data_IF_807843027217
#
_entry.id   IF_807843027217
#
_cell.length_a   1.000
_cell.length_b   1.000
_cell.length_c   1.000
_cell.angle_alpha   90.00
_cell.angle_beta   90.00
_cell.angle_gamma   90.00
#
_symmetry.space_group_name_H-M   'P 1'
#
loop_
_entity.id
_entity.type
_entity.pdbx_description
1 polymer ?
#
# COMPACT_ATOMS: atom_id res chain seq x y z
N UNK A 1 -39.89 -2.90 -45.89
CA UNK A 1 -38.47 -2.51 -46.53
C UNK A 1 -37.81 -2.06 -45.09
N UNK A 2 -37.13 -2.65 -44.83
CA UNK A 2 -36.68 -2.69 -43.64
C UNK A 2 -35.10 -1.65 -43.86
N UNK A 3 -34.64 -0.71 -43.39
CA UNK A 3 -33.49 0.00 -43.23
C UNK A 3 -32.91 -0.10 -42.05
N UNK A 4 -32.00 -1.50 -41.86
CA UNK A 4 -31.07 -1.43 -40.65
C UNK A 4 -30.03 -0.20 -41.00
N UNK A 5 -29.94 0.68 -40.27
CA UNK A 5 -28.80 1.63 -39.93
C UNK A 5 -28.05 1.49 -38.86
N UNK A 6 -27.36 0.94 -38.41
CA UNK A 6 -25.95 0.93 -37.98
C UNK A 6 -25.82 1.36 -36.58
N UNK A 7 -25.72 0.50 -35.65
CA UNK A 7 -25.38 0.22 -33.97
C UNK A 7 -24.22 0.19 -34.41
N UNK A 8 -23.45 0.89 -34.29
CA UNK A 8 -21.61 0.47 -34.96
C UNK A 8 -21.38 0.51 -33.08
N UNK A 9 -20.59 -0.69 -32.89
CA UNK A 9 -20.32 -1.44 -31.86
C UNK A 9 -18.99 0.17 -31.21
N UNK A 10 -19.34 0.52 -30.16
CA UNK A 10 -18.47 0.77 -28.82
C UNK A 10 -18.02 -0.01 -27.68
N UNK A 11 -17.65 -1.32 -28.21
CA UNK A 11 -17.09 -1.78 -26.90
C UNK A 11 -15.98 -0.72 -26.54
N UNK A 12 -16.35 -0.04 -25.35
CA UNK A 12 -15.16 0.41 -24.96
C UNK A 12 -14.22 -0.24 -24.40
N UNK A 13 -13.05 -0.21 -25.18
CA UNK A 13 -11.73 -0.84 -24.85
C UNK A 13 -11.39 -0.38 -23.21
N UNK A 14 -11.88 -1.36 -22.29
CA UNK A 14 -11.55 -1.82 -20.94
C UNK A 14 -10.40 -2.22 -20.62
N UNK A 15 -9.28 -1.38 -19.86
CA UNK A 15 -7.98 -2.00 -19.78
C UNK A 15 -7.98 -3.61 -19.13
N UNK A 16 -7.29 -4.20 -19.47
CA UNK A 16 -6.99 -5.52 -18.54
C UNK A 16 -6.52 -5.21 -17.66
N UNK A 17 -7.22 -6.24 -16.73
CA UNK A 17 -7.11 -6.05 -15.09
C UNK A 17 -5.45 -6.36 -14.54
N UNK A 18 -4.81 -5.14 -13.98
CA UNK A 18 -3.32 -5.18 -13.36
C UNK A 18 -3.28 -5.23 -12.10
N UNK A 19 -3.04 -5.46 -11.06
CA UNK A 19 -2.77 -5.45 -9.59
C UNK A 19 -1.25 -5.02 -9.67
N UNK A 20 -0.93 -3.25 -9.41
CA UNK A 20 0.24 -2.83 -9.61
C UNK A 20 0.38 -2.60 -7.38
N UNK A 21 1.60 -3.06 -7.18
CA UNK A 21 1.58 -3.09 -5.54
C UNK A 21 3.31 -2.53 -5.58
N UNK A 22 3.66 -1.43 -4.55
CA UNK A 22 5.12 -0.65 -3.97
C UNK A 22 5.49 -1.64 -2.43
N UNK A 23 6.12 -2.62 -2.45
CA UNK A 23 6.97 -2.29 -1.35
C UNK A 23 8.40 -1.81 -1.09
N UNK A 24 8.03 -0.75 0.06
CA UNK A 24 9.06 -0.07 0.37
C UNK A 24 10.27 -1.13 1.05
N UNK A 25 11.37 -0.76 0.41
CA UNK A 25 13.02 -1.77 1.22
C UNK A 25 13.01 -0.71 2.50
N UNK A 26 12.55 -2.20 3.73
CA UNK A 26 12.29 -1.68 5.02
C UNK A 26 13.37 -2.80 5.69
N UNK A 27 14.75 -2.11 6.60
CA UNK A 27 15.19 -2.74 7.28
C UNK A 27 14.92 -3.77 7.98
N UNK A 28 14.32 -3.82 9.20
CA UNK A 28 14.18 -5.22 9.75
C UNK A 28 12.29 -5.11 9.56
N UNK A 29 12.40 -6.43 8.85
CA UNK A 29 10.80 -6.30 8.42
C UNK A 29 10.14 -7.20 9.93
N UNK A 30 9.20 -6.72 10.32
CA UNK A 30 8.26 -7.06 11.27
C UNK A 30 6.98 -8.27 10.80
N UNK A 31 6.44 -9.09 11.52
CA UNK A 31 4.66 -9.81 10.95
C UNK A 31 3.55 -8.76 10.68
N UNK A 32 3.55 -7.78 10.96
CA UNK A 32 2.96 -7.10 10.62
C UNK A 32 3.34 -6.19 9.44
N UNK A 33 4.38 -5.71 8.73
CA UNK A 33 4.12 -5.91 7.32
C UNK A 33 4.04 -7.21 6.59
N UNK A 34 4.60 -8.46 6.66
CA UNK A 34 4.21 -10.10 6.34
C UNK A 34 2.79 -10.14 6.12
N UNK A 35 1.74 -9.81 6.95
CA UNK A 35 0.49 -9.89 7.09
C UNK A 35 -0.46 -9.00 6.12
N UNK A 36 -0.06 -7.57 6.38
CA UNK A 36 -0.17 -6.78 5.52
C UNK A 36 0.17 -6.37 4.32
N UNK A 37 1.49 -6.75 3.70
CA UNK A 37 1.61 -6.24 2.04
C UNK A 37 2.00 -7.91 1.83
N UNK A 38 3.06 -8.74 2.05
CA UNK A 38 3.78 -9.51 1.97
C UNK A 38 2.70 -10.80 1.72
N UNK A 39 2.46 -11.13 2.30
CA UNK A 39 1.13 -12.29 2.15
C UNK A 39 -0.03 -11.90 1.38
N UNK A 40 -0.28 -10.70 1.06
CA UNK A 40 -1.43 -10.57 0.23
C UNK A 40 -0.60 -10.51 -0.99
N UNK A 41 0.45 -10.15 -1.45
CA UNK A 41 0.81 -10.64 -2.92
C UNK A 41 0.92 -11.77 -3.09
N UNK A 42 1.58 -12.86 -2.73
CA UNK A 42 1.41 -14.01 -2.20
C UNK A 42 -0.03 -14.65 -2.94
N UNK A 43 -0.60 -14.28 -2.14
CA UNK A 43 -2.57 -14.63 -2.45
C UNK A 43 -2.76 -14.30 -3.43
N UNK A 44 -2.34 -13.11 -4.23
CA UNK A 44 -2.84 -11.88 -5.35
C UNK A 44 -2.22 -13.14 -6.44
N UNK A 45 -0.88 -13.57 -6.63
CA UNK A 45 -0.29 -14.38 -7.24
C UNK A 45 -0.88 -16.31 -7.35
N UNK A 46 -1.03 -16.20 -6.27
CA UNK A 46 -2.01 -17.81 -6.10
C UNK A 46 -2.80 -18.01 -6.60
N UNK A 47 -4.02 -16.93 -6.70
CA UNK A 47 -4.86 -16.82 -7.59
C UNK A 47 -4.74 -16.41 -8.96
N UNK A 48 -3.78 -16.27 -9.49
CA UNK A 48 -3.35 -16.45 -10.80
C UNK A 48 -3.45 -14.63 -11.45
N UNK A 49 -3.68 -13.35 -10.60
CA UNK A 49 -3.78 -12.08 -11.00
C UNK A 49 -2.69 -11.80 -11.56
N UNK A 50 -2.76 -10.57 -12.72
CA UNK A 50 -1.73 -9.78 -13.11
C UNK A 50 -1.10 -8.86 -12.55
N UNK A 51 0.00 -9.63 -11.45
CA UNK A 51 0.59 -8.57 -10.19
C UNK A 51 2.17 -8.38 -10.48
N UNK A 52 2.27 -7.06 -10.60
CA UNK A 52 2.99 -6.31 -10.39
C UNK A 52 3.53 -5.86 -9.00
N UNK A 53 4.90 -6.60 -8.72
CA UNK A 53 5.17 -5.48 -7.40
C UNK A 53 6.77 -5.06 -7.94
N UNK A 54 7.02 -3.78 -7.57
CA UNK A 54 8.08 -3.30 -7.22
C UNK A 54 8.63 -2.84 -6.14
N UNK A 55 10.11 -2.08 -6.22
CA UNK A 55 10.82 -2.07 -4.59
C UNK A 55 10.88 -0.54 -5.03
N UNK A 56 9.91 0.30 -4.33
CA UNK A 56 9.64 1.64 -3.89
C UNK A 56 10.30 2.13 -2.94
N UNK A 57 12.20 1.95 -3.36
CA UNK A 57 13.26 2.79 -2.52
C UNK A 57 13.35 4.55 -2.81
N UNK A 58 13.05 4.63 -3.76
CA UNK A 58 12.93 6.44 -3.74
C UNK A 58 11.91 6.96 -2.64
N UNK A 59 10.68 5.71 -2.56
CA UNK A 59 10.00 7.00 -0.88
C UNK A 59 10.46 6.55 -0.01
N UNK A 60 11.50 5.13 -0.02
CA UNK A 60 12.21 5.27 1.43
C UNK A 60 12.91 6.51 1.79
N UNK A 61 13.45 7.09 0.92
CA UNK A 61 14.07 8.39 1.18
C UNK A 61 13.39 9.51 1.46
N UNK A 62 12.36 9.42 0.86
CA UNK A 62 11.21 10.52 1.18
C UNK A 62 9.89 10.43 2.49
N UNK A 63 9.95 9.35 2.74
CA UNK A 63 8.49 8.93 3.91
C UNK A 63 9.30 8.17 5.33
N UNK A 64 10.51 7.63 5.19
CA UNK A 64 11.32 7.27 6.11
C UNK A 64 12.14 8.25 7.67
N UNK A 65 12.41 9.03 6.80
CA UNK A 65 13.49 9.96 7.53
C UNK A 65 13.08 11.17 8.05
N UNK A 66 12.12 11.60 6.77
CA UNK A 66 10.99 12.94 7.14
C UNK A 66 10.34 12.71 7.95
N UNK A 67 9.33 11.78 7.85
CA UNK A 67 8.31 12.03 8.34
C UNK A 67 8.35 12.27 9.84
N UNK A 68 9.56 11.63 10.77
CA UNK A 68 9.67 11.24 11.99
C UNK A 68 10.23 12.68 11.97
N UNK A 69 11.24 13.16 11.33
CA UNK A 69 11.89 14.57 12.05
C UNK A 69 10.90 15.85 11.24
N UNK A 70 9.81 15.96 10.46
CA UNK A 70 9.26 16.72 10.29
C UNK A 70 8.52 17.69 11.00
N UNK A 71 7.95 16.84 12.30
CA UNK A 71 7.48 17.50 13.36
C UNK A 71 8.73 18.46 13.98
N UNK A 72 9.95 18.12 14.14
CA UNK A 72 10.96 18.46 14.70
C UNK A 72 11.54 19.78 13.50
N UNK A 73 11.39 19.60 12.28
CA UNK A 73 11.79 20.44 11.05
C UNK A 73 10.82 22.10 10.83
N UNK A 74 11.61 22.85 10.77
CA UNK A 74 10.48 24.15 10.73
C UNK A 74 10.28 24.58 9.03
N UNK A 75 10.94 23.60 8.21
CA UNK A 75 10.85 23.47 6.99
C UNK A 75 10.66 21.96 6.28
N UNK A 76 9.55 21.79 5.41
CA UNK A 76 9.07 20.69 5.34
C UNK A 76 9.74 20.38 3.57
N UNK A 77 10.66 19.40 3.79
CA UNK A 77 11.48 18.81 2.62
C UNK A 77 10.20 18.78 1.54
N UNK A 78 10.77 19.12 -0.12
CA UNK A 78 10.09 19.38 -1.15
C UNK A 78 9.30 17.73 -1.77
N UNK A 79 10.56 16.66 -1.34
CA UNK A 79 10.36 15.38 -1.59
C UNK A 79 9.42 14.61 -0.58
N UNK A 80 8.49 15.20 0.31
CA UNK A 80 7.68 14.74 1.11
C UNK A 80 6.03 15.64 0.27
N UNK A 81 6.65 16.35 0.32
CA UNK A 81 5.62 17.17 -0.67
C UNK A 81 4.96 16.26 -1.75
N UNK A 82 5.98 15.75 -2.62
CA UNK A 82 6.23 15.03 -4.03
C UNK A 82 5.99 14.27 -3.92
N UNK A 83 6.29 13.18 -3.39
CA UNK A 83 6.07 11.77 -3.37
C UNK A 83 4.49 11.24 -4.02
N UNK A 84 3.33 11.60 -3.71
CA UNK A 84 2.34 11.46 -3.82
C UNK A 84 2.25 11.34 -5.64
N UNK A 85 2.89 12.23 -6.11
CA UNK A 85 3.13 12.82 -7.31
C UNK A 85 3.99 11.27 -8.19
N UNK A 86 5.33 11.14 -7.41
CA UNK A 86 5.67 9.77 -8.15
C UNK A 86 4.97 8.86 -7.65
N UNK A 87 4.09 7.97 -6.84
CA UNK A 87 3.22 7.41 -6.35
C UNK A 87 2.43 7.52 -7.48
N UNK A 88 1.46 8.04 -8.01
CA UNK A 88 0.84 8.16 -9.13
C UNK A 88 1.42 7.75 -10.20
N UNK A 89 3.01 8.04 -10.87
CA UNK A 89 3.89 7.74 -12.14
C UNK A 89 4.12 6.17 -11.75
N UNK A 90 4.23 5.83 -10.55
CA UNK A 90 4.75 4.54 -10.27
C UNK A 90 3.45 3.62 -10.77
N UNK A 91 2.10 4.05 -10.40
CA UNK A 91 0.96 3.06 -10.67
C UNK A 91 0.89 3.10 -12.01
N UNK A 92 0.66 4.79 -12.46
CA UNK A 92 0.06 4.60 -14.28
C UNK A 92 0.94 4.25 -15.13
N UNK A 93 2.58 3.85 -14.50
CA UNK A 93 3.83 3.15 -15.90
C UNK A 93 3.60 2.36 -16.17
N UNK A 94 3.09 1.19 -15.31
CA UNK A 94 2.73 -0.29 -15.11
C UNK A 94 1.38 -0.31 -15.65
N UNK A 95 0.34 0.98 -15.82
CA UNK A 95 -1.06 0.29 -16.40
C UNK A 95 -1.77 -0.33 -15.25
N UNK A 96 -1.89 0.38 -13.86
CA UNK A 96 -2.02 -0.63 -13.09
C UNK A 96 -3.70 -0.26 -12.86
N UNK A 97 -4.76 -0.99 -12.73
CA UNK A 97 -6.07 -0.74 -12.53
C UNK A 97 -6.67 -0.80 -11.34
N UNK A 98 -5.75 -1.93 -10.36
CA UNK A 98 -5.84 -2.33 -9.20
C UNK A 98 -5.03 -1.89 -8.44
N UNK A 99 -4.87 -1.77 -7.10
CA UNK A 99 -3.99 -0.96 -6.25
C UNK A 99 -4.29 -1.02 -4.38
N UNK A 100 -3.36 -2.26 -4.05
CA UNK A 100 -3.12 -2.98 -2.63
C UNK A 100 -3.12 -1.72 -1.92
N UNK A 101 -3.70 -1.14 -1.32
CA UNK A 101 -3.69 0.23 -0.41
C UNK A 101 -4.44 0.46 1.07
N UNK A 102 -3.89 0.71 1.81
CA UNK A 102 -4.13 0.67 3.15
C UNK A 102 -5.00 2.15 3.63
N UNK A 103 -5.95 2.38 4.26
CA UNK A 103 -7.14 3.61 4.43
C UNK A 103 -6.00 4.62 4.47
N UNK A 104 -5.01 4.61 5.21
CA UNK A 104 -3.53 5.81 5.02
C UNK A 104 -3.38 6.14 3.86
N UNK A 105 -2.99 5.41 2.27
CA UNK A 105 -2.77 5.77 1.40
C UNK A 105 -3.69 6.08 0.38
N UNK A 106 -5.24 6.03 0.82
CA UNK A 106 -6.39 6.31 -0.41
C UNK A 106 -6.50 7.44 -0.76
N UNK A 107 -6.00 8.38 -0.42
CA UNK A 107 -5.79 10.14 -0.87
C UNK A 107 -4.88 9.85 -1.67
N UNK A 108 -3.97 9.40 -1.83
CA UNK A 108 -2.65 9.37 -2.90
C UNK A 108 -3.22 8.24 -4.44
N UNK A 109 -3.98 7.63 -3.76
CA UNK A 109 -4.48 7.34 -5.08
C UNK A 109 -5.66 7.69 -5.54
N UNK A 110 -6.28 8.29 -4.61
CA UNK A 110 -7.51 8.82 -5.60
C UNK A 110 -6.75 10.58 -6.43
N UNK A 111 -5.61 10.62 -5.68
CA UNK A 111 -5.01 11.95 -6.73
C UNK A 111 -4.16 11.12 -7.85
N UNK A 112 -3.61 10.08 -7.80
CA UNK A 112 -3.68 9.00 -9.34
C UNK A 112 -4.28 9.04 -10.02
N UNK A 113 -5.82 8.93 -9.77
CA UNK A 113 -6.81 8.77 -10.76
C UNK A 113 -7.29 9.42 -10.87
N UNK A 114 -7.14 10.96 -10.39
CA UNK A 114 -7.45 12.39 -10.83
C UNK A 114 -6.84 12.56 -12.19
N UNK A 115 -5.10 12.52 -11.72
CA UNK A 115 -4.50 12.44 -12.57
C UNK A 115 -4.52 12.11 -14.25
N UNK A 116 -4.67 10.80 -13.55
CA UNK A 116 -5.43 9.90 -14.74
C UNK A 116 -6.36 10.71 -16.30
N UNK A 117 -7.27 11.39 -15.22
CA UNK A 117 -8.42 11.81 -15.60
C UNK A 117 -8.04 13.19 -16.44
N UNK A 118 -7.23 13.92 -15.78
CA UNK A 118 -6.84 14.90 -15.97
C UNK A 118 -5.89 15.02 -17.80
N UNK A 119 -5.07 13.83 -17.74
CA UNK A 119 -3.98 13.25 -18.89
C UNK A 119 -4.86 12.94 -19.59
N UNK A 120 -6.21 12.69 -19.50
CA UNK A 120 -7.10 12.07 -20.62
C UNK A 120 -7.52 13.21 -21.59
N UNK A 121 -8.13 13.75 -20.18
CA UNK A 121 -8.85 15.46 -21.01
C UNK A 121 -7.92 16.15 -22.54
N UNK A 122 -6.77 15.84 -21.70
CA UNK A 122 -6.07 17.48 -22.34
C UNK A 122 -5.59 16.52 -23.58
N UNK A 123 -4.53 15.32 -23.41
CA UNK A 123 -4.17 14.88 -24.57
C UNK A 123 -4.65 13.27 -25.01
N UNK A 124 -5.51 13.29 -24.42
CA UNK A 124 -6.33 11.40 -24.85
C UNK A 124 -6.73 10.60 -23.89
N UNK A 125 -7.00 9.28 -24.01
CA UNK A 125 -6.55 8.38 -23.12
C UNK A 125 -5.64 7.52 -23.66
N UNK A 126 -4.41 7.65 -22.62
CA UNK A 126 -3.03 6.84 -22.12
C UNK A 126 -3.28 5.92 -21.21
N UNK A 127 -3.77 6.27 -20.31
CA UNK A 127 -3.41 5.73 -18.63
C UNK A 127 -4.91 4.95 -18.28
N UNK A 128 -5.16 4.15 -17.38
CA UNK A 128 -6.16 3.29 -16.57
C UNK A 128 -6.54 4.42 -15.48
N UNK A 129 -7.77 4.16 -15.14
CA UNK A 129 -8.14 4.77 -14.10
C UNK A 129 -7.80 4.04 -12.78
N UNK A 130 -6.78 4.14 -11.68
CA UNK A 130 -6.24 3.44 -10.99
C UNK A 130 -7.36 3.45 -9.82
N UNK A 131 -8.26 1.76 -9.37
CA UNK A 131 -9.24 1.76 -7.80
C UNK A 131 -8.37 0.87 -6.66
N UNK A 132 -8.28 1.78 -5.79
CA UNK A 132 -8.45 0.71 -4.33
C UNK A 132 -8.97 -0.88 -4.53
N UNK A 133 -7.95 -1.82 -4.06
CA UNK A 133 -7.96 -3.28 -4.02
C UNK A 133 -7.96 -2.84 -2.41
N UNK A 134 -9.46 -3.34 -1.82
CA UNK A 134 -9.44 -3.33 -0.36
C UNK A 134 -9.23 -4.79 -0.03
N UNK A 135 -8.41 -5.10 1.40
CA UNK A 135 -8.55 -6.29 1.87
C UNK A 135 -9.43 -6.67 3.03
N UNK A 136 -10.27 -7.42 2.86
CA UNK A 136 -10.94 -7.99 3.89
C UNK A 136 -11.08 -9.40 4.54
N UNK A 137 -9.71 -9.51 4.64
CA UNK A 137 -9.06 -10.70 5.51
C UNK A 137 -8.61 -10.12 6.91
N UNK A 138 -8.32 -9.11 7.41
CA UNK A 138 -8.48 -8.23 8.52
C UNK A 138 -6.53 -8.23 8.64
N UNK A 139 -5.76 -8.37 7.66
CA UNK A 139 -4.40 -8.19 7.34
C UNK A 139 -3.90 -7.11 8.44
N UNK A 140 -5.06 -5.40 8.40
CA UNK A 140 -4.68 -4.41 8.64
C UNK A 140 -5.03 -4.85 10.48
N UNK A 141 -5.15 -5.74 11.05
CA UNK A 141 -5.46 -6.27 12.59
C UNK A 141 -4.25 -6.34 13.49
N UNK A 142 -3.07 -6.48 12.84
CA UNK A 142 -1.70 -6.44 13.62
C UNK A 142 -1.51 -4.77 14.43
N UNK A 143 -1.70 -5.37 16.06
CA UNK A 143 -1.27 -4.11 16.88
C UNK A 143 0.12 -4.39 17.47
N UNK A 144 0.62 -3.00 18.35
CA UNK A 144 1.65 -3.09 19.01
C UNK A 144 1.57 -3.93 20.21
N UNK A 145 2.57 -5.11 20.66
CA UNK A 145 2.28 -6.04 21.81
C UNK A 145 2.63 -5.15 23.20
N UNK A 146 2.92 -3.64 22.96
CA UNK A 146 2.99 -3.07 24.04
C UNK A 146 1.79 -2.05 24.14
N UNK A 147 0.80 -1.54 23.11
CA UNK A 147 -0.19 -0.55 22.95
C UNK A 147 -0.91 -1.08 21.96
N UNK A 148 -2.09 -1.92 22.17
CA UNK A 148 -3.13 -2.19 21.50
C UNK A 148 -3.90 -1.69 20.46
N UNK A 149 -3.68 -0.18 21.12
CA UNK A 149 -4.29 0.78 20.11
C UNK A 149 -3.70 1.52 18.93
N UNK A 150 -2.55 1.20 19.08
CA UNK A 150 -1.37 1.62 17.87
C UNK A 150 -1.29 0.46 17.21
N UNK A 151 -0.64 0.67 15.45
CA UNK A 151 -0.40 -0.67 14.38
C UNK A 151 0.91 -0.63 14.71
N UNK A 152 1.18 -2.12 15.03
CA UNK A 152 2.71 -2.39 14.84
C UNK A 152 3.50 -1.64 14.06
N UNK A 153 4.87 -0.84 14.31
CA UNK A 153 5.50 0.19 13.85
C UNK A 153 6.81 -0.39 13.76
N UNK A 154 8.33 0.17 12.91
CA UNK A 154 9.35 -0.26 13.24
C UNK A 154 10.17 0.91 13.99
N UNK A 155 9.56 2.04 13.90
CA UNK A 155 10.23 3.10 14.91
C UNK A 155 9.50 3.08 16.17
N UNK A 156 8.78 1.88 16.72
CA UNK A 156 8.59 2.09 17.92
C UNK A 156 9.70 1.84 19.01
N UNK A 157 10.14 2.99 19.96
CA UNK A 157 11.39 2.44 20.68
C UNK A 157 11.35 1.29 21.64
N UNK A 158 10.56 0.45 21.87
CA UNK A 158 10.00 -0.42 22.13
C UNK A 158 10.46 -1.68 21.43
N UNK A 159 11.75 -2.26 21.16
CA UNK A 159 11.72 -3.48 20.37
C UNK A 159 10.91 -4.46 20.96
N UNK A 160 10.00 -4.70 21.95
CA UNK A 160 8.73 -5.79 22.44
C UNK A 160 7.81 -5.48 21.67
N UNK A 161 7.83 -3.99 21.14
CA UNK A 161 5.86 -4.06 20.91
C UNK A 161 6.29 -4.63 19.54
N UNK A 162 6.67 -4.95 18.85
CA UNK A 162 6.80 -6.05 17.54
C UNK A 162 7.70 -7.51 17.68
N UNK A 163 7.06 -7.94 16.72
CA UNK A 163 8.23 -9.45 15.94
C UNK A 163 8.68 -9.18 15.00
N UNK A 164 9.94 -9.11 14.97
CA UNK A 164 10.33 -9.29 14.09
C UNK A 164 10.41 -10.72 12.78
N UNK A 165 10.47 -10.72 11.83
CA UNK A 165 10.56 -11.96 11.07
C UNK A 165 11.92 -12.61 11.39
N UNK A 166 12.92 -12.41 11.75
CA UNK A 166 14.10 -13.11 11.62
C UNK A 166 14.38 -12.97 13.33
N UNK A 167 13.84 -12.84 14.05
CA UNK A 167 13.83 -13.24 15.69
C UNK A 167 13.97 -14.07 16.32
N UNK A 168 14.80 -14.75 16.88
CA UNK A 168 15.15 -16.48 17.22
C UNK A 168 13.40 -16.46 18.31
N UNK A 169 13.42 -17.93 18.25
CA UNK A 169 12.37 -18.70 18.72
C UNK A 169 12.18 -18.34 20.06
N UNK A 170 12.99 -18.24 20.91
CA UNK A 170 13.39 -17.66 22.45
C UNK A 170 12.93 -16.18 22.56
N UNK A 171 13.20 -15.75 21.58
CA UNK A 171 12.86 -14.12 21.54
C UNK A 171 11.04 -14.02 21.65
N UNK A 172 10.72 -14.74 20.26
CA UNK A 172 9.70 -14.54 19.72
C UNK A 172 8.43 -14.95 20.93
N UNK A 173 8.45 -16.03 21.47
CA UNK A 173 7.93 -16.70 22.29
C UNK A 173 7.97 -15.53 23.67
N UNK A 174 9.13 -14.88 23.95
CA UNK A 174 9.16 -13.98 25.18
C UNK A 174 8.91 -12.54 25.08
N UNK A 175 8.32 -12.04 23.69
CA UNK A 175 7.81 -10.91 23.42
C UNK A 175 6.15 -11.54 23.05
N UNK A 176 5.82 -12.53 23.05
CA UNK A 176 4.27 -12.95 22.82
C UNK A 176 4.18 -12.93 24.34
N UNK A 177 4.93 -13.73 25.10
CA UNK A 177 4.02 -14.03 26.98
C UNK A 177 3.84 -12.76 27.66
N UNK A 178 4.84 -11.41 27.14
CA UNK A 178 5.17 -10.63 27.63
C UNK A 178 4.15 -9.86 26.80
N UNK A 179 3.71 -9.73 26.02
CA UNK A 179 2.25 -8.52 25.25
C UNK A 179 1.54 -8.24 26.23
N UNK A 180 0.81 -6.88 26.01
CA UNK A 180 -0.50 -6.38 27.29
C UNK A 180 -1.55 -7.16 27.36
N UNK A 181 -1.96 -7.86 28.24
CA UNK A 181 -3.42 -7.99 27.88
C UNK A 181 -4.39 -7.31 28.59
N UNK A 182 -5.96 -7.71 28.95
CA UNK A 182 -6.46 -7.21 29.66
C UNK A 182 -6.61 -8.06 31.00
N UNK A 183 -6.81 -7.71 31.95
CA UNK A 183 -7.33 -8.17 33.42
C UNK A 183 -8.55 -8.57 33.03
N UNK A 184 -9.37 -9.06 32.46
CA UNK A 184 -10.87 -10.04 32.59
C UNK A 184 -10.54 -11.08 33.54
N UNK A 185 -10.98 -11.23 34.54
CA UNK A 185 -11.57 -12.85 35.03
C UNK A 185 -12.40 -13.10 34.32
N UNK A 186 -11.94 -14.46 33.89
CA UNK A 186 -13.29 -15.17 33.13
C UNK A 186 -14.26 -15.72 34.19
#
# INVERSE_FOLDING_TARGET
SGSNDDGSEGVREEWPRRVVTGLQPTGALHIGNYFGAVRRCVRLQDQGEDLTIFIADLHSLTTHQYRQKAAALQDVPVGLLLYPVLQAADVLLYGGTHVPVGADQAQHLQLAAQLARTFAHRYGRAFPTPRPLLSDDGSDRLRSLRDPSKKMSKSDSDPKSRILLMDPDDVIQLKIRKAVTDFTPQ
#
